data_IF_785926586258
#
_entry.id   IF_785926586258
#
_cell.length_a   1.000
_cell.length_b   1.000
_cell.length_c   1.000
_cell.angle_alpha   90.00
_cell.angle_beta   90.00
_cell.angle_gamma   90.00
#
_symmetry.space_group_name_H-M   'P 1'
#
loop_
_entity.id
_entity.type
_entity.pdbx_description
1 polymer ?
#
# COMPACT_ATOMS: atom_id res chain seq x y z
N UNK A 1 6.82 31.60 -9.68
CA UNK A 1 7.32 31.89 -10.91
C UNK A 1 8.17 30.73 -11.52
N UNK A 2 8.36 29.58 -11.99
CA UNK A 2 9.24 28.88 -12.42
C UNK A 2 9.56 28.64 -14.04
N UNK A 3 11.17 28.99 -13.91
CA UNK A 3 11.61 28.91 -15.08
C UNK A 3 10.59 28.59 -16.49
N UNK A 4 11.01 28.93 -17.48
CA UNK A 4 10.19 28.90 -18.40
C UNK A 4 11.13 28.77 -19.57
N UNK A 5 12.01 26.99 -19.60
CA UNK A 5 12.58 26.89 -20.27
C UNK A 5 11.72 25.51 -21.03
N UNK A 6 11.10 25.72 -21.94
CA UNK A 6 10.17 24.79 -22.59
C UNK A 6 10.88 24.20 -23.49
N UNK A 7 12.07 24.09 -23.17
CA UNK A 7 12.89 22.79 -23.59
C UNK A 7 13.59 21.64 -22.86
N UNK A 8 13.09 22.02 -21.51
CA UNK A 8 13.37 20.83 -20.31
C UNK A 8 12.42 19.62 -20.78
N UNK A 9 12.62 18.68 -20.36
CA UNK A 9 11.81 17.29 -20.29
C UNK A 9 12.29 16.30 -19.16
N UNK A 10 11.15 15.86 -18.69
CA UNK A 10 11.15 15.16 -16.99
C UNK A 10 10.58 13.85 -17.04
N UNK A 11 11.35 12.92 -16.96
CA UNK A 11 10.57 11.91 -16.88
C UNK A 11 10.95 10.98 -15.35
N UNK A 12 9.69 10.81 -14.39
CA UNK A 12 10.12 10.56 -13.49
C UNK A 12 9.54 9.19 -13.40
N UNK A 13 10.17 8.37 -12.89
CA UNK A 13 10.11 6.66 -13.27
C UNK A 13 10.46 6.19 -11.95
N UNK A 14 9.86 4.61 -11.59
CA UNK A 14 9.45 4.07 -10.64
C UNK A 14 9.69 2.52 -10.81
N UNK A 15 9.66 1.11 -10.15
CA UNK A 15 10.13 0.23 -10.25
C UNK A 15 8.40 -0.25 -10.69
N UNK A 16 7.53 0.34 -9.56
CA UNK A 16 5.73 -0.11 -9.42
C UNK A 16 5.23 0.81 -9.90
N UNK A 17 3.84 0.23 -10.58
CA UNK A 17 2.89 1.84 -11.24
C UNK A 17 2.56 2.03 -9.72
N UNK A 18 2.06 1.51 -8.69
CA UNK A 18 1.99 1.36 -7.30
C UNK A 18 3.00 3.11 -6.91
N UNK A 19 4.07 2.98 -7.29
CA UNK A 19 5.28 3.72 -6.62
C UNK A 19 5.34 5.20 -7.68
N UNK A 20 4.79 5.02 -9.09
CA UNK A 20 4.48 6.01 -9.52
C UNK A 20 2.93 6.94 -9.80
N UNK A 21 1.79 5.99 -9.15
CA UNK A 21 0.72 6.69 -8.47
C UNK A 21 0.89 7.34 -7.48
N UNK A 22 1.70 7.08 -6.63
CA UNK A 22 2.47 7.78 -5.45
C UNK A 22 2.71 8.90 -5.53
N UNK A 23 3.81 9.22 -6.82
CA UNK A 23 4.29 10.56 -7.17
C UNK A 23 3.18 11.18 -7.70
N UNK A 24 2.37 10.73 -8.37
CA UNK A 24 1.49 11.86 -9.14
C UNK A 24 0.87 12.11 -8.41
N UNK A 25 -0.17 11.37 -7.34
CA UNK A 25 -0.63 12.25 -5.92
C UNK A 25 0.34 13.22 -5.49
N UNK A 26 1.07 12.70 -5.28
CA UNK A 26 2.06 14.07 -4.77
C UNK A 26 2.42 15.89 -5.25
N UNK A 27 2.24 14.81 -7.08
CA UNK A 27 2.27 16.15 -6.91
C UNK A 27 1.17 16.67 -7.55
N UNK A 28 -0.58 15.91 -7.50
CA UNK A 28 -1.26 16.65 -7.21
C UNK A 28 -1.96 17.27 -6.24
N UNK A 29 -1.47 17.16 -5.09
CA UNK A 29 -1.64 17.56 -3.92
C UNK A 29 -0.90 18.60 -3.78
N UNK A 30 0.01 18.82 -4.45
CA UNK A 30 0.52 20.39 -4.89
C UNK A 30 0.09 21.32 -5.98
N UNK A 31 -0.85 20.65 -6.00
CA UNK A 31 -1.76 21.75 -7.55
C UNK A 31 -0.94 21.34 -8.95
N UNK A 32 0.02 20.87 -8.85
CA UNK A 32 0.85 20.31 -9.98
C UNK A 32 0.06 19.39 -11.08
N UNK A 33 -0.64 19.51 -12.16
CA UNK A 33 -1.36 18.99 -12.60
C UNK A 33 -0.83 18.91 -14.38
N UNK A 34 0.01 19.10 -14.60
CA UNK A 34 1.13 19.23 -16.11
C UNK A 34 2.09 18.20 -15.95
N UNK A 35 1.81 16.86 -16.00
CA UNK A 35 1.80 15.69 -16.18
C UNK A 35 1.54 14.80 -17.04
N UNK A 36 1.57 13.75 -17.51
CA UNK A 36 1.47 12.17 -17.79
C UNK A 36 1.95 10.72 -17.27
N UNK A 37 0.64 10.40 -16.90
CA UNK A 37 1.19 9.23 -16.67
C UNK A 37 0.88 7.74 -17.75
N UNK A 38 2.04 7.17 -17.97
CA UNK A 38 2.43 6.10 -19.05
C UNK A 38 2.23 4.38 -18.29
N UNK A 39 0.87 3.63 -18.75
CA UNK A 39 0.80 2.46 -18.10
C UNK A 39 0.37 1.28 -19.00
N UNK A 40 0.70 0.18 -18.28
CA UNK A 40 0.32 -0.65 -19.20
C UNK A 40 -1.30 -0.91 -19.15
N UNK A 41 -1.91 -1.68 -19.92
CA UNK A 41 -3.16 -2.17 -19.83
C UNK A 41 -3.37 -2.92 -18.91
N UNK A 42 -2.43 -3.95 -18.28
CA UNK A 42 -2.92 -4.90 -17.62
C UNK A 42 -2.88 -4.35 -15.93
N UNK A 43 -2.50 -2.89 -16.08
CA UNK A 43 -2.37 -2.16 -14.84
C UNK A 43 -3.75 -1.73 -14.25
N UNK A 44 -4.37 -1.16 -15.34
CA UNK A 44 -6.26 -0.79 -15.42
C UNK A 44 -6.75 -1.57 -14.66
N UNK A 45 -6.75 -3.04 -14.26
CA UNK A 45 -7.57 -3.67 -13.94
C UNK A 45 -7.25 -3.66 -12.50
N UNK A 46 -5.88 -2.97 -11.84
CA UNK A 46 -6.14 -2.76 -10.01
C UNK A 46 -6.47 -1.34 -9.88
N UNK A 47 -7.01 -0.61 -10.70
CA UNK A 47 -7.44 0.95 -10.71
C UNK A 47 -8.50 0.96 -10.55
N UNK A 48 -8.98 0.92 -9.09
CA UNK A 48 -10.18 1.57 -8.29
C UNK A 48 -10.80 3.14 -9.05
N UNK A 49 -11.67 2.84 -9.83
CA UNK A 49 -11.62 4.41 -10.49
C UNK A 49 -12.49 5.31 -9.69
N UNK A 50 -13.09 5.30 -8.58
CA UNK A 50 -14.15 5.92 -7.86
C UNK A 50 -13.32 6.62 -6.96
N UNK A 51 -12.16 6.61 -6.76
CA UNK A 51 -10.78 6.92 -5.19
C UNK A 51 -9.86 7.76 -6.30
N UNK A 52 -9.85 8.44 -7.40
CA UNK A 52 -8.95 8.91 -8.45
C UNK A 52 -9.08 10.24 -9.35
N UNK A 53 -10.26 10.52 -9.52
CA UNK A 53 -10.87 11.62 -10.70
C UNK A 53 -9.45 12.49 -10.50
N UNK A 54 -8.96 13.02 -9.83
CA UNK A 54 -8.21 14.20 -10.60
C UNK A 54 -7.25 13.73 -11.11
N UNK A 55 -6.32 12.43 -11.40
CA UNK A 55 -5.08 12.44 -12.07
C UNK A 55 -5.36 11.30 -13.14
N UNK A 56 -7.27 10.89 -12.95
CA UNK A 56 -7.92 10.29 -14.29
C UNK A 56 -7.25 10.55 -15.86
N UNK A 57 -7.47 11.91 -16.01
CA UNK A 57 -7.21 12.67 -16.84
C UNK A 57 -6.09 12.85 -17.60
N UNK A 58 -4.89 12.08 -16.99
CA UNK A 58 -3.77 12.26 -16.92
C UNK A 58 -3.16 10.75 -17.25
N UNK A 59 -3.69 10.45 -17.06
CA UNK A 59 -3.65 8.72 -17.58
C UNK A 59 -3.67 8.18 -18.94
N UNK A 60 -2.50 7.50 -19.86
CA UNK A 60 -3.01 7.25 -21.00
C UNK A 60 -2.29 5.84 -21.08
N UNK A 61 -2.97 4.86 -21.47
CA UNK A 61 -3.09 3.30 -21.52
C UNK A 61 -2.16 2.93 -22.38
N UNK A 62 -1.78 2.00 -22.66
CA UNK A 62 -0.95 1.25 -23.67
C UNK A 62 -1.65 0.51 -24.99
N UNK A 63 -2.71 0.55 -24.98
CA UNK A 63 -3.89 0.08 -25.45
C UNK A 63 -4.15 1.28 -26.72
N UNK A 64 -3.86 3.02 -26.60
CA UNK A 64 -3.84 3.87 -27.15
C UNK A 64 -2.06 4.43 -27.53
N UNK A 65 -1.32 3.82 -27.16
CA UNK A 65 -0.34 4.20 -27.81
C UNK A 65 -0.13 3.55 -29.19
N UNK A 66 0.30 4.87 -30.37
CA UNK A 66 0.66 4.85 -31.55
C UNK A 66 2.11 5.10 -31.56
N UNK A 67 2.57 4.79 -33.14
CA UNK A 67 3.76 5.73 -33.04
C UNK A 67 3.36 6.82 -34.08
N UNK A 68 2.22 7.19 -34.30
CA UNK A 68 1.98 8.37 -35.16
C UNK A 68 2.13 9.67 -33.98
N UNK A 69 3.75 10.58 -34.55
CA UNK A 69 3.59 11.73 -33.53
C UNK A 69 2.84 12.85 -33.31
N UNK A 70 1.80 12.63 -34.27
CA UNK A 70 0.65 14.20 -34.13
C UNK A 70 -0.57 13.47 -33.16
N UNK A 71 -0.90 12.23 -33.30
CA UNK A 71 -1.24 11.76 -32.76
C UNK A 71 -0.86 11.96 -31.42
N UNK A 72 -0.01 11.27 -30.55
CA UNK A 72 0.30 11.36 -29.93
C UNK A 72 0.78 12.60 -28.88
N UNK A 73 0.97 13.44 -29.53
CA UNK A 73 1.10 15.28 -29.15
C UNK A 73 -0.20 15.78 -28.79
N UNK A 74 -0.97 14.96 -29.25
CA UNK A 74 -2.56 15.42 -28.41
C UNK A 74 -3.15 14.89 -27.38
N UNK A 75 -2.46 13.58 -27.55
CA UNK A 75 -2.45 12.56 -26.02
C UNK A 75 -1.91 13.64 -24.69
N UNK A 76 -0.70 14.04 -25.06
CA UNK A 76 0.28 14.52 -24.30
C UNK A 76 -0.13 16.05 -23.69
N UNK A 77 -0.89 16.93 -24.66
CA UNK A 77 -1.42 18.44 -24.88
C UNK A 77 -0.13 18.98 -24.19
N UNK A 78 0.93 19.58 -24.67
CA UNK A 78 1.96 19.76 -24.39
C UNK A 78 2.77 19.57 -23.08
N UNK A 79 2.45 18.63 -22.39
CA UNK A 79 2.98 18.02 -21.00
C UNK A 79 4.21 17.48 -21.52
N UNK A 80 5.42 18.37 -20.36
CA UNK A 80 6.61 17.49 -20.66
C UNK A 80 6.90 17.13 -19.65
N UNK A 81 6.34 16.65 -18.17
CA UNK A 81 6.52 15.62 -17.40
C UNK A 81 6.25 14.59 -17.88
N UNK A 82 6.50 13.08 -17.53
CA UNK A 82 6.37 11.91 -18.12
C UNK A 82 6.72 11.04 -16.27
N UNK A 83 5.18 10.47 -16.12
CA UNK A 83 5.75 9.63 -15.01
C UNK A 83 5.39 8.05 -15.81
N UNK A 84 5.88 6.85 -15.50
CA UNK A 84 6.18 5.55 -16.17
C UNK A 84 6.71 4.99 -15.13
N UNK A 85 6.71 3.50 -15.19
CA UNK A 85 7.32 2.22 -14.96
C UNK A 85 8.44 2.24 -15.37
N UNK A 86 9.55 1.56 -14.81
CA UNK A 86 10.88 1.65 -15.80
C UNK A 86 10.99 0.41 -16.81
N UNK A 87 9.66 -0.65 -16.88
CA UNK A 87 9.30 -1.68 -17.67
C UNK A 87 8.72 -0.68 -18.63
N UNK A 88 8.02 0.46 -18.01
CA UNK A 88 7.65 0.95 -19.35
C UNK A 88 8.28 1.53 -20.64
N UNK A 89 9.65 2.01 -19.90
CA UNK A 89 10.61 2.89 -21.07
C UNK A 89 11.45 1.97 -22.23
N UNK A 90 11.09 0.35 -21.28
CA UNK A 90 11.77 -0.93 -22.59
C UNK A 90 10.50 -1.30 -23.13
N UNK A 91 9.20 -0.62 -23.63
CA UNK A 91 8.05 -0.91 -24.11
C UNK A 91 8.34 -0.26 -25.71
N UNK A 92 8.43 -0.80 -26.89
CA UNK A 92 8.56 -0.14 -28.19
C UNK A 92 7.47 0.54 -28.46
N UNK A 93 6.18 0.52 -28.13
CA UNK A 93 4.91 1.67 -28.76
C UNK A 93 5.97 3.26 -28.36
N UNK A 94 6.93 3.35 -27.16
CA UNK A 94 6.97 4.48 -26.70
C UNK A 94 7.79 5.31 -27.24
N UNK A 95 8.39 5.20 -28.70
CA UNK A 95 8.86 5.71 -29.25
C UNK A 95 8.14 6.95 -29.67
N UNK A 96 7.51 7.23 -30.29
CA UNK A 96 6.60 8.66 -30.56
C UNK A 96 6.45 9.73 -28.98
N UNK A 97 6.52 9.14 -27.97
CA UNK A 97 6.59 9.94 -26.62
C UNK A 97 7.88 10.41 -26.45
N UNK A 98 8.43 9.50 -26.71
CA UNK A 98 10.36 9.87 -26.55
C UNK A 98 10.77 10.77 -27.20
N UNK A 99 10.14 10.63 -28.39
CA UNK A 99 10.77 11.48 -30.05
C UNK A 99 9.89 12.77 -28.90
N UNK A 100 8.63 13.10 -29.04
CA UNK A 100 8.24 14.56 -28.49
C UNK A 100 8.71 14.91 -26.92
N UNK A 101 8.75 14.12 -26.21
CA UNK A 101 9.66 14.64 -24.89
C UNK A 101 10.66 13.52 -24.82
N UNK A 102 11.74 13.96 -25.28
CA UNK A 102 12.94 12.74 -24.88
C UNK A 102 13.27 13.01 -23.41
N UNK A 103 14.25 11.27 -23.33
CA UNK A 103 14.48 11.62 -21.93
C UNK A 103 15.74 12.44 -21.54
N UNK A 104 15.71 13.57 -20.98
CA UNK A 104 16.43 14.64 -20.75
C UNK A 104 17.13 14.17 -19.25
N UNK A 105 15.87 14.52 -18.67
CA UNK A 105 16.05 14.39 -16.96
C UNK A 105 15.56 13.29 -16.44
N UNK A 106 16.15 12.23 -15.83
CA UNK A 106 15.18 10.86 -15.70
C UNK A 106 15.45 11.30 -13.61
N UNK A 107 14.20 10.83 -13.55
CA UNK A 107 14.25 10.70 -11.45
C UNK A 107 14.16 9.09 -11.25
N UNK A 108 14.78 8.09 -10.95
CA UNK A 108 14.05 7.63 -10.11
C UNK A 108 13.50 7.22 -8.34
N UNK A 109 12.46 7.16 -9.01
CA UNK A 109 11.87 7.16 -6.77
C UNK A 109 12.32 5.70 -6.40
N UNK A 110 12.72 4.97 -5.31
CA UNK A 110 12.66 4.33 -4.87
C UNK A 110 13.61 3.25 -5.63
N UNK A 111 14.94 4.01 -5.75
CA UNK A 111 15.59 3.30 -6.76
C UNK A 111 16.72 2.47 -5.91
N UNK A 112 16.63 2.28 -4.79
CA UNK A 112 17.29 1.39 -3.89
C UNK A 112 16.64 -0.17 -4.04
N UNK A 113 15.40 0.00 -4.32
CA UNK A 113 15.04 -1.54 -4.61
C UNK A 113 14.98 -1.93 -5.93
N UNK A 114 15.22 -1.20 -7.20
CA UNK A 114 15.77 -1.56 -8.38
C UNK A 114 17.42 -2.61 -8.88
N UNK A 115 16.89 -3.40 -9.10
CA UNK A 115 18.00 -4.19 -9.62
C UNK A 115 19.34 -3.09 -10.61
N UNK A 116 20.57 -2.89 -10.11
CA UNK A 116 21.56 -2.40 -11.51
C UNK A 116 20.94 -2.50 -12.62
N UNK A 117 20.74 -3.83 -13.14
CA UNK A 117 20.85 -4.75 -14.32
C UNK A 117 19.38 -4.10 -15.30
N UNK A 118 18.49 -4.02 -14.45
CA UNK A 118 17.24 -3.47 -14.91
C UNK A 118 17.18 -1.54 -15.19
N UNK A 119 18.45 -1.19 -15.05
CA UNK A 119 18.78 0.09 -15.53
C UNK A 119 19.33 0.52 -17.02
N UNK A 120 20.15 -0.34 -17.54
CA UNK A 120 20.55 -1.21 -18.80
C UNK A 120 19.94 -1.11 -19.86
N UNK A 121 18.69 -1.45 -20.05
CA UNK A 121 18.20 -1.48 -21.05
C UNK A 121 17.79 -0.05 -21.65
N UNK A 122 16.82 0.71 -20.60
CA UNK A 122 16.89 2.47 -20.81
C UNK A 122 18.28 2.88 -21.28
N UNK A 123 19.47 2.90 -20.30
CA UNK A 123 20.64 3.33 -20.20
C UNK A 123 21.10 3.61 -22.12
N UNK A 124 21.01 2.54 -22.01
CA UNK A 124 21.34 2.05 -23.79
C UNK A 124 20.39 2.76 -24.54
N UNK A 125 19.43 2.37 -24.77
CA UNK A 125 18.03 3.14 -25.29
C UNK A 125 18.14 4.45 -25.58
N UNK A 126 18.74 5.18 -24.71
CA UNK A 126 18.73 6.74 -23.99
C UNK A 126 19.41 6.96 -24.21
N UNK A 127 20.52 6.83 -23.95
CA UNK A 127 22.05 7.14 -24.64
C UNK A 127 22.65 8.62 -24.45
N UNK A 128 21.68 8.74 -25.87
CA UNK A 128 21.95 10.12 -26.41
C UNK A 128 21.03 11.24 -26.47
N UNK A 129 19.99 10.99 -25.60
CA UNK A 129 19.04 12.70 -25.31
C UNK A 129 19.63 12.12 -23.47
N UNK A 130 19.71 11.44 -22.38
CA UNK A 130 19.64 11.51 -21.21
C UNK A 130 21.16 12.76 -21.03
N UNK A 131 20.79 13.61 -20.18
CA UNK A 131 21.73 14.85 -19.79
C UNK A 131 21.68 14.75 -18.44
N UNK A 132 20.85 14.12 -17.45
CA UNK A 132 20.63 14.18 -16.00
C UNK A 132 20.35 12.70 -15.61
N UNK A 133 20.80 12.32 -14.29
CA UNK A 133 19.87 11.09 -14.04
C UNK A 133 19.62 11.39 -12.40
N UNK A 134 18.47 10.96 -11.46
CA UNK A 134 18.62 11.44 -10.34
C UNK A 134 17.99 10.25 -9.44
N UNK A 135 18.52 9.27 -9.05
CA UNK A 135 18.47 8.73 -7.95
C UNK A 135 18.20 8.99 -6.58
N UNK A 136 16.87 9.02 -6.48
CA UNK A 136 16.11 9.31 -4.78
C UNK A 136 15.46 7.88 -4.58
N UNK A 137 15.08 7.82 -3.26
CA UNK A 137 15.41 6.41 -2.49
C UNK A 137 16.53 6.06 -1.63
N UNK A 138 16.47 5.08 -0.41
CA UNK A 138 17.25 5.32 0.25
C UNK A 138 16.72 3.87 0.57
N UNK A 139 17.86 2.60 1.25
CA UNK A 139 17.15 1.01 1.66
C UNK A 139 16.29 1.43 2.69
N UNK A 140 15.96 2.88 3.27
CA UNK A 140 15.42 2.89 4.50
C UNK A 140 14.08 3.02 4.95
N UNK A 141 13.49 2.10 5.94
CA UNK A 141 12.02 2.22 6.05
C UNK A 141 11.93 3.25 7.24
N UNK A 142 11.35 4.13 7.52
CA UNK A 142 11.08 5.22 8.94
C UNK A 142 9.75 5.04 9.37
N UNK A 143 8.69 4.25 8.83
CA UNK A 143 7.30 4.05 9.12
C UNK A 143 7.28 3.05 10.54
N UNK A 144 7.46 2.04 9.67
CA UNK A 144 6.88 0.45 10.77
C UNK A 144 8.27 0.44 11.71
N UNK A 145 7.24 0.27 13.42
CA UNK A 145 8.13 -0.76 14.25
C UNK A 145 9.35 -2.20 13.63
N UNK A 146 10.72 -1.83 14.37
CA UNK A 146 11.61 -2.56 14.20
C UNK A 146 11.16 -3.89 13.37
N UNK A 147 10.62 -4.67 14.25
CA UNK A 147 10.03 -5.50 14.44
C UNK A 147 9.40 -6.58 13.26
N UNK A 148 7.81 -5.50 12.93
CA UNK A 148 7.54 -5.51 11.68
C UNK A 148 7.94 -5.42 10.31
N UNK A 149 9.16 -4.30 10.17
CA UNK A 149 9.64 -3.24 9.46
C UNK A 149 10.96 -4.94 8.97
N UNK A 150 11.72 -5.15 9.54
CA UNK A 150 12.48 -6.50 9.57
C UNK A 150 11.98 -7.46 8.92
N UNK A 151 10.81 -8.04 9.49
CA UNK A 151 9.73 -8.87 9.01
C UNK A 151 9.10 -9.09 7.55
N UNK A 152 8.91 -7.49 7.36
CA UNK A 152 8.35 -7.33 5.85
C UNK A 152 9.70 -7.59 5.26
N UNK A 153 10.36 -6.65 5.67
CA UNK A 153 11.84 -6.52 4.83
C UNK A 153 12.31 -8.18 4.35
N UNK A 154 12.37 -8.89 5.04
CA UNK A 154 12.71 -10.33 5.12
C UNK A 154 11.91 -11.21 3.96
N UNK A 155 10.68 -11.20 4.31
CA UNK A 155 10.00 -11.72 3.74
C UNK A 155 9.35 -11.25 2.16
N UNK A 156 8.77 -9.90 2.21
CA UNK A 156 9.05 -9.22 0.48
C UNK A 156 9.65 -8.90 -0.04
N UNK A 157 10.70 -8.23 0.69
CA UNK A 157 11.34 -7.44 -0.34
C UNK A 157 13.08 -8.21 -0.23
N UNK A 158 13.38 -9.40 0.41
CA UNK A 158 14.32 -9.79 0.54
C UNK A 158 15.36 -9.31 0.97
N UNK A 159 15.65 -8.64 2.32
CA UNK A 159 15.84 -7.81 3.15
C UNK A 159 16.69 -6.59 2.23
N UNK A 160 16.33 -6.11 1.18
CA UNK A 160 16.62 -4.77 1.05
C UNK A 160 16.25 -3.46 1.55
N UNK A 161 15.27 -3.68 2.42
CA UNK A 161 14.72 -2.69 3.34
C UNK A 161 15.34 -2.62 4.77
N UNK A 162 16.06 -1.74 4.91
CA UNK A 162 16.36 -1.02 6.52
C UNK A 162 15.41 -0.08 6.94
N UNK A 163 15.23 -1.25 8.38
CA UNK A 163 14.42 -0.65 9.22
C UNK A 163 14.54 0.62 10.17
N UNK A 164 14.68 1.63 9.92
CA UNK A 164 15.27 2.25 11.41
C UNK A 164 13.47 3.46 11.86
N UNK A 165 13.24 2.80 13.18
CA UNK A 165 12.89 3.40 14.18
C UNK A 165 12.98 3.15 15.58
N UNK A 166 12.31 4.35 16.47
CA UNK A 166 12.23 3.68 17.49
C UNK A 166 11.97 2.59 18.18
N UNK A 167 11.02 2.32 17.59
CA UNK A 167 10.06 1.22 18.51
C UNK A 167 11.07 0.22 18.20
N UNK A 168 11.35 -0.63 19.07
CA UNK A 168 11.93 -2.08 18.84
C UNK A 168 11.27 -3.30 19.23
N UNK A 169 10.29 -3.24 20.39
CA UNK A 169 9.17 -4.18 21.00
C UNK A 169 8.67 -4.90 20.36
N UNK A 170 8.92 -6.43 20.66
CA UNK A 170 7.65 -7.27 20.04
C UNK A 170 6.18 -6.62 19.78
N UNK A 171 5.88 -5.76 21.15
CA UNK A 171 4.37 -5.25 21.60
C UNK A 171 3.89 -4.46 20.98
N UNK A 172 4.53 -3.91 19.51
CA UNK A 172 4.20 -2.95 18.47
C UNK A 172 3.51 -3.89 17.73
N UNK A 173 2.88 -5.33 18.09
CA UNK A 173 2.14 -6.02 17.13
C UNK A 173 1.53 -7.01 17.90
N UNK A 174 0.50 -7.07 18.58
CA UNK A 174 0.14 -8.23 18.85
C UNK A 174 -1.48 -8.54 18.36
N UNK A 175 -1.45 -10.00 18.98
CA UNK A 175 -2.36 -10.99 18.30
C UNK A 175 -3.59 -11.27 19.42
N UNK A 176 -4.76 -10.98 19.07
CA UNK A 176 -5.91 -11.40 19.96
C UNK A 176 -6.47 -12.55 19.84
N UNK A 177 -6.56 -13.76 20.04
CA UNK A 177 -6.52 -14.85 20.30
C UNK A 177 -8.44 -14.53 20.37
N UNK A 178 -9.03 -14.61 19.29
CA UNK A 178 -10.75 -14.64 18.81
C UNK A 178 -11.30 -16.18 18.95
N UNK A 179 -11.13 -16.84 19.71
CA UNK A 179 -11.23 -18.45 20.13
C UNK A 179 -12.65 -18.78 19.63
N UNK A 180 -13.74 -17.95 19.90
CA UNK A 180 -15.45 -18.06 19.35
C UNK A 180 -15.56 -17.59 18.16
N UNK A 181 -14.79 -16.67 17.30
CA UNK A 181 -14.75 -16.52 16.43
C UNK A 181 -15.09 -17.64 15.18
N UNK A 182 -16.25 -17.28 14.50
CA UNK A 182 -16.74 -17.90 13.14
C UNK A 182 -16.59 -16.96 12.34
N UNK A 183 -16.06 -17.88 10.92
CA UNK A 183 -16.65 -16.62 9.90
C UNK A 183 -18.17 -17.15 9.73
N UNK A 184 -18.72 -15.80 8.41
CA UNK A 184 -20.40 -15.90 8.08
C UNK A 184 -20.43 -15.49 6.79
N UNK A 185 -20.80 -16.06 6.29
CA UNK A 185 -21.30 -15.45 4.76
C UNK A 185 -22.29 -14.82 4.68
N UNK A 186 -21.98 -13.97 4.24
CA UNK A 186 -22.89 -12.41 3.41
C UNK A 186 -22.63 -12.74 2.08
N UNK A 187 -23.55 -12.95 1.08
CA UNK A 187 -23.91 -12.88 -0.30
C UNK A 187 -22.37 -13.88 -0.54
N UNK A 188 -21.46 -13.21 -0.80
CA UNK A 188 -20.32 -13.95 -1.59
C UNK A 188 -19.07 -13.61 -0.59
N UNK A 189 -19.44 -12.71 0.31
CA UNK A 189 -17.79 -12.44 0.77
C UNK A 189 -18.04 -12.98 2.45
N UNK A 190 -17.71 -12.50 3.10
CA UNK A 190 -17.41 -12.81 5.13
C UNK A 190 -17.45 -12.07 6.08
N UNK A 191 -18.01 -12.25 6.66
CA UNK A 191 -18.22 -11.15 8.09
C UNK A 191 -17.75 -12.58 9.62
N UNK A 192 -17.02 -11.59 10.41
CA UNK A 192 -16.78 -12.52 11.71
C UNK A 192 -17.43 -11.47 13.31
N UNK A 193 -18.94 -11.69 13.58
CA UNK A 193 -19.10 -10.98 14.97
C UNK A 193 -18.03 -10.76 16.10
N UNK A 194 -17.43 -12.00 16.29
CA UNK A 194 -17.07 -12.09 17.47
C UNK A 194 -15.46 -11.28 17.36
N UNK A 195 -14.61 -11.08 15.95
CA UNK A 195 -13.59 -10.49 15.80
C UNK A 195 -14.35 -8.27 15.63
N UNK A 196 -15.67 -8.05 15.01
CA UNK A 196 -15.81 -7.14 15.18
C UNK A 196 -16.09 -6.74 16.97
N UNK A 197 -16.46 -7.84 17.96
CA UNK A 197 -17.06 -7.29 19.35
C UNK A 197 -15.35 -7.52 19.92
N UNK A 198 -14.42 -8.22 19.61
CA UNK A 198 -13.31 -7.60 20.17
C UNK A 198 -12.41 -6.17 19.41
N UNK A 199 -12.44 -6.30 18.41
CA UNK A 199 -11.99 -4.94 17.91
C UNK A 199 -12.34 -3.64 18.23
N UNK A 200 -13.64 -3.38 18.48
CA UNK A 200 -14.72 -2.56 19.14
C UNK A 200 -14.33 -2.22 20.30
N UNK A 201 -13.93 -3.57 21.36
CA UNK A 201 -12.81 -3.44 22.96
C UNK A 201 -11.64 -2.64 22.88
N UNK A 202 -10.43 -3.36 21.61
CA UNK A 202 -9.76 -2.55 21.21
C UNK A 202 -9.92 -1.14 21.10
N UNK A 203 -10.93 -0.61 19.99
CA UNK A 203 -10.89 0.66 19.57
C UNK A 203 -11.73 1.85 21.14
N UNK A 204 -12.29 1.04 21.98
CA UNK A 204 -12.40 1.45 22.83
C UNK A 204 -11.53 2.74 23.55
N UNK A 205 -10.69 1.25 23.91
CA UNK A 205 -9.19 1.24 24.78
C UNK A 205 -8.39 2.28 23.98
N UNK A 206 -8.34 2.11 22.97
CA UNK A 206 -7.31 3.19 21.96
C UNK A 206 -8.00 4.77 21.83
N UNK A 207 -9.06 4.82 21.85
CA UNK A 207 -9.74 5.50 22.55
C UNK A 207 -10.13 6.52 23.54
N UNK A 208 -9.87 5.83 24.61
CA UNK A 208 -9.73 6.00 26.32
C UNK A 208 -8.39 6.56 26.43
N UNK A 209 -7.46 6.44 25.81
CA UNK A 209 -6.16 6.88 26.07
C UNK A 209 -5.18 7.62 25.01
N UNK A 210 -6.55 8.38 24.39
CA UNK A 210 -6.50 9.29 23.03
C UNK A 210 -5.53 8.98 22.08
N UNK A 211 -5.43 7.70 21.58
CA UNK A 211 -4.51 7.38 20.79
C UNK A 211 -5.21 7.15 19.17
N UNK A 212 -4.81 7.80 17.95
CA UNK A 212 -5.38 8.12 16.67
C UNK A 212 -5.22 6.34 16.28
N UNK A 213 -6.20 5.87 16.00
CA UNK A 213 -6.54 4.21 15.36
C UNK A 213 -7.19 4.33 13.62
N UNK A 214 -6.90 3.15 13.32
CA UNK A 214 -7.90 3.11 12.37
C UNK A 214 -7.96 1.31 12.48
N UNK A 215 -9.49 0.90 11.90
CA UNK A 215 -9.52 -0.64 11.48
C UNK A 215 -9.71 -0.85 10.15
N UNK A 216 -8.98 -1.85 9.76
CA UNK A 216 -8.58 -2.70 8.42
C UNK A 216 -9.05 -4.27 8.63
N UNK A 217 -9.65 -4.22 7.38
CA UNK A 217 -10.49 -5.65 7.31
C UNK A 217 -10.02 -6.02 5.65
N UNK A 218 -10.00 -7.28 5.76
CA UNK A 218 -10.03 -7.54 3.79
C UNK A 218 -11.78 -7.90 3.56
N UNK A 219 -12.65 -7.69 3.89
CA UNK A 219 -14.27 -8.13 3.74
C UNK A 219 -14.65 -6.55 3.69
N UNK A 220 -15.37 -6.35 2.72
CA UNK A 220 -16.29 -5.14 2.50
C UNK A 220 -17.72 -4.94 3.34
N UNK A 221 -18.40 -5.99 3.58
CA UNK A 221 -19.37 -6.58 4.79
C UNK A 221 -18.95 -6.60 6.12
N UNK A 222 -17.49 -6.93 6.59
CA UNK A 222 -16.81 -6.99 7.70
C UNK A 222 -16.69 -5.08 8.56
N UNK A 223 -15.95 -4.26 7.13
CA UNK A 223 -15.80 -3.16 7.18
C UNK A 223 -17.07 -2.38 7.59
N UNK A 224 -18.09 -2.69 7.27
CA UNK A 224 -19.57 -2.02 7.00
C UNK A 224 -20.31 -2.35 8.71
N UNK A 225 -20.40 -3.33 9.05
CA UNK A 225 -20.31 -3.77 10.45
C UNK A 225 -19.87 -3.24 11.04
N UNK A 226 -18.06 -3.35 10.86
CA UNK A 226 -17.11 -2.28 12.34
C UNK A 226 -17.51 -1.02 12.32
N UNK A 227 -17.84 -0.53 11.21
CA UNK A 227 -18.33 1.08 11.17
C UNK A 227 -19.91 0.91 12.28
N UNK A 228 -20.37 0.15 11.60
CA UNK A 228 -21.86 0.29 12.50
C UNK A 228 -21.76 -0.04 13.94
N UNK A 229 -20.52 -0.93 14.40
CA UNK A 229 -20.40 -0.94 15.84
C UNK A 229 -20.08 -0.12 16.52
N UNK A 230 -18.86 0.53 15.94
CA UNK A 230 -18.32 1.80 16.38
C UNK A 230 -19.31 2.81 16.62
N UNK A 231 -20.26 3.05 15.36
CA UNK A 231 -21.55 3.97 15.97
C UNK A 231 -22.02 3.94 17.36
N UNK A 232 -22.45 2.56 17.08
CA UNK A 232 -23.45 1.81 17.71
C UNK A 232 -22.63 1.80 19.56
N UNK A 233 -21.70 1.89 19.44
CA UNK A 233 -20.93 1.82 21.00
C UNK A 233 -20.45 3.78 21.14
N UNK A 234 -21.14 4.62 20.52
CA UNK A 234 -20.82 6.08 20.65
C UNK A 234 -18.90 6.31 20.49
N UNK A 235 -18.39 5.25 19.77
CA UNK A 235 -16.93 5.84 19.33
C UNK A 235 -17.20 6.74 18.07
N UNK A 236 -15.93 7.41 17.70
CA UNK A 236 -15.56 8.10 16.40
C UNK A 236 -15.34 6.79 15.61
N UNK A 237 -16.32 7.11 14.14
CA UNK A 237 -16.59 6.14 13.14
C UNK A 237 -16.06 6.68 12.09
N UNK A 238 -16.01 7.53 11.63
CA UNK A 238 -16.03 8.66 10.47
C UNK A 238 -14.44 8.33 10.44
N UNK A 239 -14.25 8.12 9.13
CA UNK A 239 -12.56 7.42 8.73
C UNK A 239 -12.29 7.19 9.32
N UNK A 240 -12.72 5.72 9.88
CA UNK A 240 -11.92 4.76 10.65
C UNK A 240 -11.84 3.24 10.31
N UNK A 241 -13.21 3.06 9.60
CA UNK A 241 -12.95 1.68 9.18
C UNK A 241 -12.65 1.43 7.28
N UNK A 242 -12.08 0.50 6.96
CA UNK A 242 -11.11 0.38 6.16
C UNK A 242 -11.25 -1.03 5.38
N UNK A 243 -11.63 -0.82 4.28
CA UNK A 243 -11.10 -2.45 3.39
C UNK A 243 -9.34 -2.22 3.08
N UNK A 244 -8.82 -3.20 2.76
CA UNK A 244 -7.45 -2.95 2.09
C UNK A 244 -7.16 -2.19 1.01
N UNK A 245 -8.30 -2.37 -0.18
CA UNK A 245 -7.54 -1.75 -1.21
C UNK A 245 -8.11 -0.38 -0.72
N UNK A 246 -8.65 -0.02 0.03
CA UNK A 246 -9.27 1.38 0.06
C UNK A 246 -8.13 1.93 0.82
N UNK A 247 -7.66 1.23 1.88
CA UNK A 247 -6.53 1.53 2.46
C UNK A 247 -5.24 2.34 2.06
N UNK A 248 -5.06 1.37 0.87
CA UNK A 248 -4.02 1.93 -0.26
C UNK A 248 -3.55 3.27 0.21
N UNK A 249 -2.38 3.76 0.47
CA UNK A 249 -1.50 4.78 0.86
C UNK A 249 -1.66 5.97 1.97
N UNK A 250 -2.76 4.74 2.61
CA UNK A 250 -2.90 5.60 4.04
C UNK A 250 -2.19 4.79 5.33
N UNK A 251 -1.80 5.23 6.05
CA UNK A 251 -1.06 5.06 7.25
C UNK A 251 -1.51 5.93 8.66
N UNK A 252 -1.56 4.63 9.85
CA UNK A 252 -1.83 5.61 11.14
C UNK A 252 -1.45 4.91 12.04
N UNK A 253 -0.79 5.68 12.89
CA UNK A 253 -0.13 5.15 14.35
C UNK A 253 -0.52 4.05 14.85
N UNK A 254 -2.05 3.99 15.21
CA UNK A 254 -2.60 2.96 15.95
C UNK A 254 -3.61 1.96 14.85
N UNK A 255 -2.89 0.71 13.98
CA UNK A 255 -3.94 -0.06 13.87
C UNK A 255 -4.86 -1.36 14.01
N UNK A 256 -5.45 -1.55 14.01
CA UNK A 256 -6.69 -2.85 14.27
C UNK A 256 -7.34 -3.24 13.02
N UNK A 257 -6.98 -4.99 13.17
CA UNK A 257 -7.32 -5.71 12.00
C UNK A 257 -8.27 -6.80 12.36
N UNK A 258 -8.87 -6.48 11.77
CA UNK A 258 -9.82 -7.88 11.60
C UNK A 258 -9.50 -9.02 10.11
N UNK A 259 -8.88 -10.23 10.54
CA UNK A 259 -8.61 -10.85 9.46
C UNK A 259 -10.06 -11.97 8.71
N UNK A 260 -10.73 -11.93 9.69
CA UNK A 260 -12.57 -12.49 9.67
C UNK A 260 -12.59 -13.77 9.32
N UNK A 261 -11.88 -14.70 8.25
CA UNK A 261 -11.64 -16.52 8.17
C UNK A 261 -11.14 -16.92 9.41
N UNK A 262 -11.65 -18.15 9.03
CA UNK A 262 -11.68 -18.76 10.67
C UNK A 262 -11.50 -20.25 10.15
N UNK A 263 -11.60 -20.75 8.86
CA UNK A 263 -12.33 -21.95 8.42
C UNK A 263 -11.27 -22.14 6.87
N UNK A 264 -11.08 -21.26 6.23
CA UNK A 264 -10.15 -21.10 5.16
C UNK A 264 -9.34 -19.91 4.82
N UNK A 265 -7.57 -20.07 4.40
CA UNK A 265 -6.85 -19.28 3.96
C UNK A 265 -7.71 -18.00 3.13
N UNK A 266 -8.81 -17.85 2.19
CA UNK A 266 -9.25 -16.91 1.86
C UNK A 266 -8.01 -15.35 0.81
N UNK A 267 -8.87 -14.76 1.57
CA UNK A 267 -7.64 -13.61 1.26
C UNK A 267 -6.46 -13.73 1.37
N UNK A 268 -5.82 -14.30 2.22
CA UNK A 268 -4.88 -14.40 3.26
C UNK A 268 -3.92 -14.91 1.83
N UNK A 269 -3.87 -15.59 0.80
CA UNK A 269 -3.49 -16.20 -0.24
C UNK A 269 -2.69 -15.04 -0.99
N UNK A 270 -3.32 -13.77 -0.93
CA UNK A 270 -2.79 -12.71 -1.76
C UNK A 270 -2.05 -11.49 -1.05
N UNK A 271 -1.11 -12.69 -0.92
CA UNK A 271 0.36 -11.80 -0.62
C UNK A 271 0.20 -10.16 -0.55
N UNK A 272 0.44 -9.46 -2.11
CA UNK A 272 0.44 -8.60 -2.24
C UNK A 272 -0.54 -7.48 -1.56
N UNK A 273 -1.42 -7.73 -1.17
CA UNK A 273 -2.81 -6.95 -0.49
C UNK A 273 -2.44 -7.08 1.29
N UNK A 274 -1.74 -8.61 1.62
CA UNK A 274 -1.41 -8.60 2.75
C UNK A 274 -0.31 -7.73 3.14
N UNK A 275 0.55 -7.49 2.17
CA UNK A 275 1.73 -6.69 2.74
C UNK A 275 1.10 -5.27 2.99
N UNK A 276 0.20 -4.88 1.74
CA UNK A 276 -0.29 -3.81 2.08
C UNK A 276 -0.85 -3.22 3.58
N UNK A 277 -1.80 -4.43 3.99
CA UNK A 277 -2.49 -4.38 5.21
C UNK A 277 -1.12 -4.27 6.20
N UNK A 278 -0.46 -5.11 6.56
CA UNK A 278 0.82 -5.01 7.14
C UNK A 278 1.41 -4.38 7.58
N UNK A 279 1.44 -2.78 6.75
CA UNK A 279 2.64 -1.93 6.38
C UNK A 279 2.13 -0.72 6.59
N UNK A 280 1.10 -0.63 7.46
CA UNK A 280 0.22 0.31 7.29
C UNK A 280 0.09 1.27 8.87
N UNK A 281 1.29 0.51 9.96
CA UNK A 281 1.38 0.85 11.16
C UNK A 281 2.19 1.93 11.28
N UNK A 282 2.45 2.50 12.85
CA UNK A 282 3.90 3.73 12.53
C UNK A 282 4.14 3.61 14.00
N UNK A 283 3.28 3.01 14.64
CA UNK A 283 3.40 3.08 16.59
C UNK A 283 2.65 1.42 16.77
N UNK A 284 2.13 0.95 16.72
CA UNK A 284 1.07 -0.51 17.23
C UNK A 284 0.06 -1.05 16.13
N UNK A 285 0.00 -2.23 16.30
CA UNK A 285 -0.85 -3.50 15.10
C UNK A 285 -1.22 -4.39 16.57
N UNK A 286 -2.55 -4.12 16.04
CA UNK A 286 -3.17 -5.53 17.02
C UNK A 286 -4.09 -6.00 15.85
N UNK A 287 -3.95 -7.77 15.45
CA UNK A 287 -4.63 -8.57 14.59
C UNK A 287 -5.65 -9.42 15.35
N UNK A 288 -6.86 -9.25 14.77
CA UNK A 288 -8.10 -9.99 15.56
C UNK A 288 -7.96 -11.12 15.08
N UNK A 289 -7.95 -12.55 15.56
CA UNK A 289 -8.08 -14.06 14.62
C UNK A 289 -8.29 -14.51 15.44
N UNK A 290 -8.31 -16.02 14.72
CA UNK A 290 -8.08 -17.36 15.38
C UNK A 290 -7.03 -17.36 15.55
N UNK A 291 -6.36 -18.32 16.78
CA UNK A 291 -4.86 -18.51 16.54
C UNK A 291 -4.73 -19.82 15.92
N UNK A 292 -5.85 -20.56 16.42
CA UNK A 292 -5.71 -22.05 16.14
C UNK A 292 -5.97 -22.05 14.11
N UNK A 293 -6.22 -20.98 13.89
CA UNK A 293 -6.70 -20.99 12.20
C UNK A 293 -5.81 -20.20 11.60
N UNK A 294 -4.58 -19.34 12.27
CA UNK A 294 -2.98 -18.85 12.14
C UNK A 294 -2.09 -19.79 12.21
N UNK A 295 -2.25 -20.65 13.42
CA UNK A 295 -1.40 -21.73 13.28
C UNK A 295 -1.33 -23.35 11.96
N UNK A 296 -2.50 -23.15 11.69
CA UNK A 296 -2.82 -24.69 11.00
C UNK A 296 -3.20 -24.60 9.94
N UNK A 297 -4.13 -23.56 9.66
CA UNK A 297 -5.01 -23.35 7.52
C UNK A 297 -3.93 -22.25 7.57
N UNK A 298 -3.63 -21.84 8.23
CA UNK A 298 -2.68 -19.94 7.36
C UNK A 298 -1.43 -20.20 7.91
N UNK A 299 -1.13 -20.94 8.57
CA UNK A 299 0.37 -20.98 9.04
C UNK A 299 1.96 -20.43 7.85
N UNK A 300 1.65 -20.55 6.56
CA UNK A 300 2.33 -20.34 5.55
C UNK A 300 1.48 -18.96 5.14
N UNK A 301 0.60 -18.36 5.70
CA UNK A 301 0.55 -17.01 5.12
C UNK A 301 1.32 -16.18 5.86
N UNK A 302 1.28 -14.66 4.96
CA UNK A 302 2.12 -13.65 5.46
C UNK A 302 2.14 -13.20 7.56
N UNK A 303 0.61 -13.25 7.89
CA UNK A 303 0.18 -13.24 9.32
C UNK A 303 0.49 -14.29 9.83
N UNK A 304 0.58 -15.64 9.11
CA UNK A 304 0.91 -16.42 10.54
C UNK A 304 2.55 -17.20 10.30
N UNK A 305 2.91 -16.01 9.67
CA UNK A 305 4.90 -16.37 9.53
C UNK A 305 4.84 -15.30 10.60
N UNK A 306 4.18 -13.88 10.54
CA UNK A 306 4.52 -12.97 11.20
C UNK A 306 4.00 -13.42 12.97
N UNK A 307 2.84 -13.79 12.85
CA UNK A 307 2.75 -14.18 14.69
C UNK A 307 3.49 -15.76 14.63
N UNK A 308 3.68 -16.75 14.31
CA UNK A 308 5.33 -17.31 14.33
C UNK A 308 6.70 -16.82 14.90
N UNK A 309 6.82 -15.22 13.89
CA UNK A 309 8.65 -15.14 14.25
C UNK A 309 7.92 -14.00 15.68
N UNK A 310 7.02 -13.62 15.85
CA UNK A 310 7.06 -12.88 17.02
C UNK A 310 6.68 -13.55 18.35
N UNK A 311 6.54 -14.62 18.21
CA UNK A 311 6.02 -15.76 19.27
C UNK A 311 4.98 -15.58 20.37
N UNK A 312 4.75 -16.54 21.36
CA UNK A 312 4.24 -16.72 22.32
C UNK A 312 3.66 -15.55 23.19
N UNK A 313 4.21 -14.75 23.49
CA UNK A 313 4.12 -13.39 24.20
C UNK A 313 3.81 -12.62 23.75
N UNK A 314 3.08 -12.60 22.55
CA UNK A 314 2.21 -11.41 21.30
C UNK A 314 1.04 -12.03 21.14
N UNK A 315 0.27 -13.26 21.65
CA UNK A 315 -1.01 -13.08 21.48
C UNK A 315 -1.98 -13.35 23.19
N UNK A 316 -2.48 -12.49 23.14
CA UNK A 316 -3.50 -12.03 24.26
C UNK A 316 -5.32 -12.49 24.07
N UNK A 317 -5.52 -12.86 25.62
CA UNK A 317 -6.66 -13.89 24.78
C UNK A 317 -7.95 -12.72 25.02
N UNK A 318 -9.05 -12.85 23.85
CA UNK A 318 -9.84 -11.72 23.92
C UNK A 318 -10.43 -11.49 25.08
N UNK A 319 -10.83 -12.32 26.25
CA UNK A 319 -11.42 -11.99 27.47
C UNK A 319 -10.28 -10.81 27.91
N UNK A 320 -9.54 -10.94 27.86
CA UNK A 320 -8.74 -9.75 28.74
C UNK A 320 -9.03 -8.89 28.06
N UNK A 321 -9.27 -8.50 26.76
CA UNK A 321 -9.73 -7.41 26.35
C UNK A 321 -11.20 -6.65 26.81
N UNK A 322 -11.91 -7.59 27.87
CA UNK A 322 -13.01 -7.15 28.85
C UNK A 322 -12.60 -6.85 29.91
N UNK A 323 -11.37 -6.72 30.36
CA UNK A 323 -10.83 -6.40 31.45
C UNK A 323 -11.10 -4.47 31.63
N UNK A 324 -11.21 -4.15 33.10
CA UNK A 324 -11.71 -2.47 33.19
C UNK A 324 -10.27 -2.17 33.33
N UNK A 325 -9.26 -2.94 33.20
CA UNK A 325 -7.78 -2.32 33.08
C UNK A 325 -7.23 -2.80 32.44
N UNK A 326 -7.70 -3.38 31.16
CA UNK A 326 -7.06 -3.60 29.87
C UNK A 326 -6.35 -2.72 29.58
N UNK A 327 -4.89 -2.98 28.84
CA UNK A 327 -3.63 -2.46 28.12
C UNK A 327 -3.28 -3.52 27.83
N UNK A 328 -2.57 -2.55 26.26
CA UNK A 328 -1.92 -3.55 25.06
C UNK A 328 -1.23 -2.57 24.15
#
# INVERSE_FOLDING_TARGET
>A
MASSDQSRTLWLVAQSNVAVKNIAEKLAKEDFLDFKILVSKDFHFDWHEHLYEKIERNLIVSEVFTNDTAATSRLLLGSRVILCTLSMLSNNKIAAFTQIVPLQTVIFDEASQIEVGDYFPMLSRYRATISKLVFIGDDKQHRMPIVIGNFISKHVYGNRLKTIHKITSNNSCRFVDVEKGKEKRVGQSWTNQAEISTAIQIARYFNSVGHSYRIVTPYDPQRSQLELALKKAKLPWEDKCFNVDSFQGNEEDYIIISLVRSEKIGFLRERRRVNVMLTRCKVRMVICTSRAFLEQIASDSLVGLLAASLGEGTWINWRDTLQPDFTI
#
